data_IF_433249404846
#
_entry.id   IF_433249404846
#
_cell.length_a   1.000
_cell.length_b   1.000
_cell.length_c   1.000
_cell.angle_alpha   90.00
_cell.angle_beta   90.00
_cell.angle_gamma   90.00
#
_symmetry.space_group_name_H-M   'P 1'
#
loop_
_entity.id
_entity.type
_entity.pdbx_description
1 polymer ?
#
# COMPACT_ATOMS: atom_id res chain seq x y z
N UNK A 1 6.71 8.80 6.74
CA UNK A 1 6.02 7.79 7.29
C UNK A 1 4.86 7.95 6.43
N UNK A 2 4.43 7.30 5.54
CA UNK A 2 3.00 6.96 5.25
C UNK A 2 2.13 6.53 5.79
N UNK A 3 0.40 6.60 6.11
CA UNK A 3 -0.21 5.64 6.57
C UNK A 3 -1.30 5.56 5.54
N UNK A 4 -2.10 4.33 5.47
CA UNK A 4 -3.60 4.13 5.27
C UNK A 4 -4.36 4.32 5.94
N UNK A 5 -5.81 4.87 5.62
CA UNK A 5 -7.04 4.77 6.61
C UNK A 5 -7.64 3.90 5.33
N UNK A 6 -8.39 2.77 6.45
CA UNK A 6 -9.35 2.14 6.05
C UNK A 6 -9.98 1.35 7.31
N UNK A 7 -11.28 1.25 6.76
CA UNK A 7 -12.87 0.35 7.24
C UNK A 7 -12.63 1.77 9.03
N UNK A 8 -12.14 3.12 9.09
CA UNK A 8 -12.09 3.43 10.30
C UNK A 8 -11.10 3.16 11.28
N UNK A 9 -9.86 2.37 10.43
CA UNK A 9 -8.56 2.11 11.25
C UNK A 9 -7.73 3.13 10.43
N UNK A 10 -6.29 3.45 11.25
CA UNK A 10 -5.21 3.76 10.95
C UNK A 10 -3.89 3.10 11.06
N UNK A 11 -3.68 3.12 9.51
CA UNK A 11 -2.54 1.78 9.81
C UNK A 11 -1.00 2.56 9.12
N UNK A 12 -0.16 1.80 9.53
CA UNK A 12 1.31 2.29 8.97
C UNK A 12 1.72 1.61 8.43
N UNK A 13 1.97 2.35 7.03
CA UNK A 13 2.63 1.94 5.79
C UNK A 13 4.11 0.78 6.67
N UNK A 14 4.27 -0.36 6.51
CA UNK A 14 5.55 -0.85 6.59
C UNK A 14 6.26 -0.37 5.07
N UNK A 15 5.99 -0.69 3.83
CA UNK A 15 6.56 -0.18 2.75
C UNK A 15 5.37 0.46 1.35
N UNK A 16 5.67 0.81 0.24
CA UNK A 16 4.78 1.44 -0.27
C UNK A 16 5.62 1.63 -2.07
N UNK A 17 4.99 1.88 -3.06
CA UNK A 17 5.19 2.10 -4.43
C UNK A 17 4.47 2.65 -4.72
N UNK A 18 4.23 2.94 -6.20
CA UNK A 18 3.78 3.36 -7.47
C UNK A 18 2.06 2.19 -7.87
N UNK A 19 2.53 0.75 -7.46
CA UNK A 19 2.17 -0.25 -7.54
C UNK A 19 1.15 -0.64 -6.21
N UNK A 20 1.41 0.04 -5.28
CA UNK A 20 0.74 -0.81 -4.12
C UNK A 20 1.41 -0.27 -2.85
N UNK A 21 1.01 -0.98 -1.67
CA UNK A 21 1.58 -0.43 -0.28
C UNK A 21 1.61 -2.06 0.70
N UNK A 22 2.00 -1.83 1.56
CA UNK A 22 1.97 -2.93 2.98
C UNK A 22 1.97 -2.26 4.13
N UNK A 23 1.21 -2.72 5.26
CA UNK A 23 0.72 -1.96 6.45
C UNK A 23 0.95 -3.49 7.08
N UNK A 24 1.42 -3.04 8.56
CA UNK A 24 1.43 -3.98 9.88
C UNK A 24 0.07 -4.20 10.53
N UNK A 25 -0.09 -4.95 11.45
CA UNK A 25 -1.18 -4.72 12.13
C UNK A 25 -2.31 -5.17 12.28
N UNK A 26 -2.72 -5.50 10.55
CA UNK A 26 -3.96 -5.67 10.16
C UNK A 26 -4.23 -7.41 9.71
N UNK A 27 -3.57 -8.05 9.62
CA UNK A 27 -3.68 -9.49 9.24
C UNK A 27 -4.49 -10.24 10.05
N UNK A 28 -4.23 -10.16 11.17
CA UNK A 28 -5.19 -11.36 12.20
C UNK A 28 -6.38 -10.25 11.87
N UNK A 29 -6.93 -9.37 11.70
CA UNK A 29 -8.24 -8.76 11.17
C UNK A 29 -8.82 -8.95 10.21
N UNK A 30 -8.19 -9.34 9.38
CA UNK A 30 -8.51 -9.43 7.49
C UNK A 30 -8.70 -11.25 7.31
N UNK A 31 -9.84 -11.53 6.93
CA UNK A 31 -10.50 -12.64 6.29
C UNK A 31 -8.95 -13.69 5.18
N UNK A 32 -8.57 -14.31 4.98
CA UNK A 32 -7.76 -14.49 4.09
C UNK A 32 -8.71 -14.55 2.67
N UNK A 33 -10.06 -14.90 2.63
CA UNK A 33 -10.95 -15.44 1.97
C UNK A 33 -11.07 -13.78 0.98
N UNK A 34 -10.93 -12.76 1.95
CA UNK A 34 -10.94 -11.37 1.57
C UNK A 34 -9.58 -10.55 0.62
N UNK A 35 -8.83 -11.72 0.37
CA UNK A 35 -7.84 -11.87 -1.08
C UNK A 35 -8.28 -11.26 -2.22
N UNK A 36 -8.10 -10.58 -2.99
CA UNK A 36 -8.61 -10.15 -4.33
C UNK A 36 -9.81 -8.87 -3.98
N UNK A 37 -10.51 -8.59 -2.70
CA UNK A 37 -11.34 -7.98 -2.76
C UNK A 37 -11.35 -6.43 -2.57
N UNK A 38 -12.12 -5.71 -3.38
CA UNK A 38 -11.78 -4.05 -3.41
C UNK A 38 -11.35 -3.76 -1.61
N UNK A 39 -10.52 -2.71 -1.83
CA UNK A 39 -10.98 -1.71 -0.83
C UNK A 39 -10.41 -0.59 -0.79
N UNK A 40 -10.92 0.85 -0.58
CA UNK A 40 -10.83 2.00 -0.39
C UNK A 40 -10.58 2.67 0.74
N UNK A 41 -9.51 3.93 0.76
CA UNK A 41 -9.40 4.23 1.94
C UNK A 41 -8.27 5.56 0.84
N UNK A 42 -7.94 6.49 2.10
CA UNK A 42 -7.08 7.48 1.83
C UNK A 42 -5.17 6.79 2.09
N UNK A 43 -4.44 6.99 1.90
CA UNK A 43 -3.05 7.25 2.06
C UNK A 43 -2.32 8.52 1.90
N UNK A 44 -1.15 8.79 3.04
CA UNK A 44 -0.83 10.26 3.16
C UNK A 44 0.10 10.09 4.60
N UNK A 45 0.45 11.45 4.33
CA UNK A 45 1.05 11.74 5.85
C UNK A 45 0.23 11.81 7.19
N UNK A 46 0.73 11.13 8.34
CA UNK A 46 0.11 10.93 9.46
C UNK A 46 -0.47 12.53 9.77
N UNK A 47 -0.14 13.60 9.36
CA UNK A 47 -0.32 15.18 10.14
C UNK A 47 -1.36 15.75 8.97
N UNK A 48 -2.18 14.84 7.79
CA UNK A 48 -3.07 15.01 7.02
C UNK A 48 -2.40 16.17 6.09
N UNK A 49 -0.93 16.52 6.02
CA UNK A 49 -0.71 17.40 4.89
C UNK A 49 -0.66 17.13 3.60
N UNK A 50 -0.46 15.83 3.26
CA UNK A 50 -0.63 15.29 1.98
C UNK A 50 -1.46 14.11 2.18
N UNK A 51 -2.78 13.64 1.77
CA UNK A 51 -3.52 12.67 1.49
C UNK A 51 -4.40 12.26 0.30
N UNK A 52 -3.95 11.71 -0.24
CA UNK A 52 -4.72 11.09 -1.46
C UNK A 52 -5.51 9.81 -1.09
N UNK A 53 -6.93 9.81 -1.71
CA UNK A 53 -8.08 9.01 -1.78
C UNK A 53 -7.19 7.88 -3.25
N UNK A 54 -7.75 6.36 -2.51
CA UNK A 54 -7.41 5.32 -3.32
C UNK A 54 -7.56 4.59 -3.70
N UNK A 55 -8.25 3.47 -4.33
CA UNK A 55 -9.02 1.94 -4.68
C UNK A 55 -7.78 0.99 -4.76
N UNK A 56 -7.82 0.23 -4.24
CA UNK A 56 -6.86 -1.31 -4.25
C UNK A 56 -7.23 -2.78 -3.92
N UNK A 57 -6.72 -3.62 -4.30
CA UNK A 57 -7.54 -5.22 -3.50
C UNK A 57 -6.47 -5.48 -2.70
N UNK A 58 -7.44 -6.01 -2.02
CA UNK A 58 -6.04 -7.05 -0.97
C UNK A 58 -5.22 -8.33 -2.12
N UNK A 59 -3.82 -8.01 -1.85
CA UNK A 59 -2.89 -8.37 -3.01
C UNK A 59 -2.74 -10.07 -2.05
N UNK A 60 -2.25 -10.08 -0.75
CA UNK A 60 -1.92 -10.58 0.04
C UNK A 60 -2.02 -10.50 1.73
N UNK A 61 -1.96 -11.76 2.48
CA UNK A 61 -2.06 -11.77 3.63
C UNK A 61 -0.65 -12.35 4.37
N UNK A 62 0.38 -11.59 5.14
CA UNK A 62 1.05 -12.78 5.71
C UNK A 62 0.67 -13.04 7.28
N UNK A 63 0.25 -13.10 7.59
CA UNK A 63 -0.02 -13.95 9.24
C UNK A 63 1.57 -13.62 10.43
N UNK A 64 2.39 -14.31 9.64
CA UNK A 64 3.89 -14.72 10.69
C UNK A 64 4.14 -13.24 11.01
N UNK A 65 4.22 -12.81 10.09
CA UNK A 65 4.52 -10.64 9.96
C UNK A 65 3.84 -9.54 10.39
N UNK A 66 2.17 -10.34 10.38
CA UNK A 66 0.97 -9.59 10.69
C UNK A 66 0.76 -8.77 9.98
N UNK A 67 1.23 -8.65 8.41
CA UNK A 67 1.20 -7.86 7.78
C UNK A 67 0.32 -7.89 6.55
N UNK A 68 -0.30 -6.90 5.61
CA UNK A 68 -1.43 -7.15 4.41
C UNK A 68 -0.98 -5.97 3.04
N UNK A 69 -0.68 -6.94 1.96
CA UNK A 69 -0.24 -6.06 1.07
C UNK A 69 -1.33 -5.52 0.30
N UNK A 70 -1.67 -4.50 -0.20
CA UNK A 70 -2.76 -3.98 -1.08
C UNK A 70 -1.95 -3.74 -2.68
N UNK A 71 -2.54 -3.85 -3.62
CA UNK A 71 -2.16 -3.30 -5.15
C UNK A 71 -3.24 -1.71 -5.43
N UNK A 72 -2.96 -1.27 -5.91
CA UNK A 72 -3.59 -0.28 -6.01
C UNK A 72 -4.50 -0.29 -7.54
N UNK A 73 -5.37 -0.35 -7.71
CA UNK A 73 -6.36 -0.48 -8.98
C UNK A 73 -7.16 0.10 -9.28
N UNK A 74 -6.88 2.03 -8.81
CA UNK A 74 -7.08 3.28 -9.17
C UNK A 74 -6.52 4.01 -8.52
N UNK A 75 -5.91 4.83 -9.26
CA UNK A 75 -5.64 6.08 -8.39
C UNK A 75 -5.84 7.12 -9.35
N UNK A 76 -6.56 7.82 -8.60
CA UNK A 76 -7.47 9.61 -9.61
C UNK A 76 -5.78 10.43 -10.21
N UNK A 77 -5.61 10.84 -11.14
CA UNK A 77 -5.14 11.49 -11.37
C UNK A 77 -4.27 12.36 -10.37
N UNK A 78 -4.66 13.33 -9.80
CA UNK A 78 -4.46 14.36 -9.03
C UNK A 78 -3.58 13.49 -7.57
N UNK A 79 -4.02 11.71 -7.18
CA UNK A 79 -3.59 10.70 -6.27
C UNK A 79 -2.45 10.40 -6.81
N UNK A 80 -2.33 10.00 -8.15
CA UNK A 80 -1.05 9.92 -9.15
C UNK A 80 0.10 10.76 -9.03
N UNK A 81 -0.23 11.60 -9.34
CA UNK A 81 1.21 12.71 -8.96
C UNK A 81 1.20 13.46 -7.57
N UNK A 82 0.53 13.21 -6.70
CA UNK A 82 0.88 13.14 -5.31
C UNK A 82 2.18 11.89 -5.15
N UNK A 83 1.44 10.98 -5.36
CA UNK A 83 2.31 9.37 -5.21
C UNK A 83 3.65 9.59 -5.75
N UNK A 84 3.43 9.84 -7.07
CA UNK A 84 4.64 10.26 -7.44
C UNK A 84 5.87 11.30 -7.05
N UNK A 85 5.25 12.41 -7.07
CA UNK A 85 6.26 12.87 -6.30
C UNK A 85 6.78 12.71 -4.60
N UNK A 86 5.73 12.20 -4.36
CA UNK A 86 6.58 11.59 -2.62
C UNK A 86 7.46 10.38 -2.83
N UNK A 87 6.85 9.52 -4.19
CA UNK A 87 8.34 8.91 -4.24
C UNK A 87 9.60 9.36 -4.99
N UNK A 88 9.44 10.44 -5.69
CA UNK A 88 10.56 10.93 -5.96
C UNK A 88 11.59 11.88 -4.97
N UNK A 89 10.67 12.31 -4.03
CA UNK A 89 11.25 13.14 -3.68
C UNK A 89 11.15 13.04 -1.80
N UNK A 90 11.20 11.86 -1.17
CA UNK A 90 10.88 11.43 -0.22
C UNK A 90 11.03 12.78 1.13
N UNK A 91 11.97 13.29 0.62
CA UNK A 91 11.89 14.71 1.91
C UNK A 91 10.57 15.51 1.95
N UNK A 92 9.85 15.22 1.54
CA UNK A 92 8.56 15.60 0.82
C UNK A 92 7.57 15.24 2.24
N UNK A 93 7.81 14.25 2.70
CA UNK A 93 7.20 13.21 3.60
C UNK A 93 7.76 13.40 5.10
N UNK A 94 8.89 14.67 4.88
CA UNK A 94 8.94 15.24 6.55
C UNK A 94 9.82 14.49 7.21
N UNK A 95 11.20 13.46 6.93
CA UNK A 95 12.74 13.04 7.69
C UNK A 95 13.73 13.00 6.51
N UNK A 96 14.51 14.05 7.82
CA UNK A 96 15.90 14.40 7.18
C UNK A 96 16.57 13.32 7.79
N UNK A 97 16.18 11.96 8.02
CA UNK A 97 17.07 10.83 7.93
C UNK A 97 16.29 10.07 7.08
N UNK A 98 17.13 9.64 6.04
CA UNK A 98 17.18 8.95 4.62
C UNK A 98 17.32 7.78 5.03
N UNK A 99 16.42 6.93 5.30
CA UNK A 99 16.62 5.95 4.68
C UNK A 99 16.26 5.53 2.97
N UNK A 100 17.57 5.34 2.60
CA UNK A 100 17.48 5.55 1.10
C UNK A 100 16.64 4.26 0.47
N UNK A 101 15.37 4.85 -0.36
CA UNK A 101 14.52 4.19 -1.19
C UNK A 101 15.24 2.87 -1.32
N UNK A 102 15.82 1.74 -0.60
CA UNK A 102 15.74 0.49 -0.95
C UNK A 102 15.21 0.08 -1.87
N UNK A 103 16.55 -0.61 -3.17
CA UNK A 103 15.88 -1.20 -4.45
C UNK A 103 14.75 -1.91 -3.86
N UNK A 104 13.39 -2.04 -4.28
CA UNK A 104 12.66 -3.14 -4.10
C UNK A 104 12.75 -3.93 -2.94
N UNK A 105 11.91 -3.47 -2.40
CA UNK A 105 11.81 -4.91 -0.84
C UNK A 105 11.28 -5.70 -1.15
N UNK A 106 11.87 -7.06 -1.68
CA UNK A 106 11.68 -8.68 -1.47
C UNK A 106 9.90 -8.84 -1.37
N UNK A 107 9.66 -8.34 -0.15
CA UNK A 107 8.25 -7.89 0.39
C UNK A 107 7.65 -7.47 -0.76
N UNK A 108 7.45 -6.48 -1.17
CA UNK A 108 6.47 -5.53 -2.16
C UNK A 108 7.05 -6.09 -3.92
N UNK A 109 8.09 -6.79 -4.01
CA UNK A 109 8.34 -7.61 -5.07
C UNK A 109 7.32 -8.87 -5.40
N UNK A 110 7.52 -9.56 -3.73
CA UNK A 110 6.49 -10.67 -3.53
C UNK A 110 5.29 -10.59 -3.73
N UNK A 111 4.77 -9.67 -3.19
CA UNK A 111 2.95 -8.49 -3.26
C UNK A 111 2.59 -8.42 -4.34
N UNK A 112 3.60 -7.42 -5.30
CA UNK A 112 3.68 -7.18 -6.91
C UNK A 112 3.42 -8.43 -7.46
N UNK A 113 4.45 -9.49 -7.33
CA UNK A 113 4.29 -10.49 -8.67
C UNK A 113 2.94 -11.62 -8.12
N UNK A 114 2.67 -11.60 -6.64
CA UNK A 114 1.25 -12.43 -6.26
C UNK A 114 -0.18 -12.01 -7.28
N UNK A 115 -0.12 -10.79 -6.94
CA UNK A 115 -1.35 -9.75 -7.66
C UNK A 115 -1.59 -10.49 -8.82
N UNK A 116 -0.62 -10.21 -9.79
CA UNK A 116 -0.17 -10.32 -11.31
C UNK A 116 -1.13 -12.39 -11.48
N UNK A 117 -0.28 -13.02 -10.87
CA UNK A 117 -1.06 -14.22 -10.59
C UNK A 117 -2.64 -14.84 -10.21
N UNK A 118 -2.91 -13.77 -8.97
CA UNK A 118 -4.66 -14.04 -8.52
C UNK A 118 -5.32 -13.86 -10.04
N UNK A 119 -4.43 -12.27 -10.59
CA UNK A 119 -5.58 -11.18 -11.82
C UNK A 119 -5.93 -12.25 -12.81
N UNK A 120 -4.66 -13.41 -13.29
CA UNK A 120 -4.69 -13.68 -14.11
C UNK A 120 -5.76 -15.51 -13.98
N UNK A 121 -5.36 -15.92 -13.05
CA UNK A 121 -6.71 -17.31 -12.56
C UNK A 121 -7.86 -16.42 -12.01
N UNK A 122 -8.27 -15.42 -11.70
CA UNK A 122 -10.15 -15.17 -11.98
C UNK A 122 -10.24 -14.53 -13.18
N UNK A 123 -9.71 -14.76 -14.14
CA UNK A 123 -10.08 -14.55 -15.77
C UNK A 123 -9.80 -16.19 -16.70
N UNK A 124 -9.94 -17.53 -16.08
CA UNK A 124 -10.08 -18.68 -16.27
C UNK A 124 -11.48 -19.22 -15.90
#
# INVERSE_FOLDING_TARGET
MLEARLGGGIYRSLDWSLAGFAVSNLAEAVDPASTGMPVTGYFGLADDALVFKFEAVIARIDRERDAVGFAFTNLWPESRDLLRRLFWHPSLAGRQDAVPVRPRSPLLRAFTLASRRGHDEARR
#
